data_IF_330765233175
#
_entry.id   IF_330765233175
#
_cell.length_a   1.000
_cell.length_b   1.000
_cell.length_c   1.000
_cell.angle_alpha   90.00
_cell.angle_beta   90.00
_cell.angle_gamma   90.00
#
_symmetry.space_group_name_H-M   'P 1'
#
loop_
_entity.id
_entity.type
_entity.pdbx_description
1 polymer ?
#
# COMPACT_ATOMS: atom_id res chain seq x y z
N UNK A 1 7.48 9.19 9.10
CA UNK A 1 7.77 8.28 9.10
C UNK A 1 6.53 7.55 9.97
N UNK A 2 6.21 6.05 9.71
CA UNK A 2 5.77 5.41 10.81
C UNK A 2 6.57 4.30 10.85
N UNK A 3 6.88 3.86 12.01
CA UNK A 3 7.83 2.64 12.32
C UNK A 3 7.21 1.68 13.29
N UNK A 4 6.49 0.38 12.86
CA UNK A 4 6.59 -0.26 13.83
C UNK A 4 7.24 -1.81 14.41
N UNK A 5 7.19 -2.46 15.36
CA UNK A 5 8.31 -3.28 15.73
C UNK A 5 7.41 -4.72 16.19
N UNK A 6 7.69 -5.37 15.18
CA UNK A 6 6.79 -6.80 15.36
C UNK A 6 8.01 -7.87 16.09
N UNK A 7 8.10 -7.91 17.51
CA UNK A 7 8.85 -8.68 17.85
C UNK A 7 8.77 -10.47 17.79
N UNK A 8 7.77 -10.70 17.95
CA UNK A 8 8.23 -12.28 17.38
C UNK A 8 8.35 -12.63 16.08
N UNK A 9 8.58 -11.79 15.13
CA UNK A 9 8.90 -12.27 13.55
C UNK A 9 10.04 -11.29 13.66
N UNK A 10 11.01 -10.60 14.62
CA UNK A 10 11.60 -9.82 14.51
C UNK A 10 11.98 -8.88 13.42
N UNK A 11 10.70 -8.52 12.96
CA UNK A 11 10.76 -7.22 11.59
C UNK A 11 10.49 -5.93 12.24
N UNK A 12 10.98 -5.14 11.94
CA UNK A 12 11.00 -3.66 12.31
C UNK A 12 10.56 -3.02 10.81
N UNK A 13 8.91 -2.84 10.77
CA UNK A 13 8.40 -2.51 9.97
C UNK A 13 8.64 -0.65 9.49
N UNK A 14 8.75 -0.58 8.77
CA UNK A 14 8.44 1.25 7.94
C UNK A 14 7.95 1.57 6.89
N UNK A 15 6.88 2.54 7.51
CA UNK A 15 5.72 3.20 6.36
C UNK A 15 5.91 4.40 6.25
N UNK A 16 6.57 4.77 4.78
CA UNK A 16 6.76 5.59 4.17
C UNK A 16 5.92 6.47 3.51
N UNK A 17 4.99 7.24 3.70
CA UNK A 17 3.96 8.19 2.96
C UNK A 17 4.71 8.72 1.48
N UNK A 18 4.56 8.86 0.31
CA UNK A 18 5.28 9.73 -0.86
C UNK A 18 6.07 10.36 -0.72
N UNK A 19 5.57 11.30 0.06
CA UNK A 19 5.97 12.81 0.68
C UNK A 19 7.31 12.88 1.31
N UNK A 20 7.30 11.74 2.10
CA UNK A 20 8.54 11.69 2.79
C UNK A 20 9.42 10.70 2.37
N UNK A 21 9.03 10.31 1.01
CA UNK A 21 10.23 9.61 0.28
C UNK A 21 11.36 11.01 -0.25
N UNK A 22 10.78 11.82 -0.83
CA UNK A 22 12.02 12.77 -0.83
C UNK A 22 12.47 13.49 -0.15
N UNK A 23 12.17 13.56 0.75
CA UNK A 23 13.09 14.14 1.96
C UNK A 23 14.09 13.48 2.40
N UNK A 24 15.05 14.12 2.73
CA UNK A 24 16.39 14.33 2.56
C UNK A 24 16.60 13.93 4.23
N UNK A 25 15.82 14.32 5.30
CA UNK A 25 16.15 14.17 6.73
C UNK A 25 15.19 12.36 6.80
N UNK A 26 13.89 12.17 6.51
CA UNK A 26 13.50 11.47 6.78
C UNK A 26 14.76 10.38 6.00
N UNK A 27 15.83 9.96 4.66
CA UNK A 27 16.59 9.33 4.18
C UNK A 27 17.72 9.02 5.20
N UNK A 28 17.80 10.27 5.98
CA UNK A 28 19.38 10.69 7.34
C UNK A 28 18.26 9.54 8.61
N UNK A 29 17.56 9.64 8.42
CA UNK A 29 16.89 8.69 9.69
C UNK A 29 16.63 7.17 9.45
N UNK A 30 16.47 6.89 8.32
CA UNK A 30 16.60 5.71 7.95
C UNK A 30 17.92 4.92 7.68
N UNK A 31 19.11 5.66 7.00
CA UNK A 31 20.50 5.15 7.26
C UNK A 31 20.76 4.91 8.48
N UNK A 32 20.33 5.95 9.89
CA UNK A 32 21.03 5.57 11.03
C UNK A 32 19.69 4.48 11.36
N UNK A 33 18.67 4.31 11.12
CA UNK A 33 17.83 2.78 11.26
C UNK A 33 18.75 1.90 10.84
N UNK A 34 18.81 1.62 9.48
CA UNK A 34 19.75 0.41 8.96
C UNK A 34 20.84 0.76 9.98
N UNK A 35 21.38 1.24 10.63
CA UNK A 35 22.96 0.96 11.15
C UNK A 35 22.65 0.49 12.63
N UNK A 36 21.53 0.78 13.15
CA UNK A 36 21.01 0.20 14.26
C UNK A 36 20.90 -1.02 14.32
N UNK A 37 19.94 -1.54 13.42
CA UNK A 37 19.58 -2.86 13.38
C UNK A 37 20.71 -3.85 12.33
N UNK A 38 21.97 -3.12 11.58
CA UNK A 38 22.71 -3.73 11.36
C UNK A 38 23.62 -5.09 12.56
N UNK A 39 23.52 -6.17 11.91
CA UNK A 39 24.17 -7.09 12.80
C UNK A 39 23.39 -7.38 13.69
N UNK A 40 22.13 -7.15 14.27
CA UNK A 40 21.21 -7.40 15.26
C UNK A 40 20.29 -9.16 13.97
N UNK A 41 19.47 -9.35 15.39
CA UNK A 41 18.57 -10.68 14.35
C UNK A 41 17.57 -9.84 14.13
N UNK A 42 17.19 -8.37 13.88
CA UNK A 42 15.83 -7.48 12.92
C UNK A 42 15.85 -7.40 11.87
N UNK A 43 15.35 -7.81 11.40
CA UNK A 43 14.66 -7.35 9.84
C UNK A 43 14.14 -5.90 9.37
N UNK A 44 15.02 -4.95 8.76
CA UNK A 44 14.22 -3.81 8.22
C UNK A 44 13.43 -3.79 7.11
N UNK A 45 11.83 -3.62 7.35
CA UNK A 45 11.14 -4.10 6.30
C UNK A 45 10.98 -2.64 6.04
N UNK A 46 10.74 -1.67 4.69
CA UNK A 46 10.35 -0.91 4.46
C UNK A 46 9.24 -0.33 2.80
N UNK A 47 8.04 -0.13 3.85
CA UNK A 47 7.28 0.23 2.78
C UNK A 47 7.39 1.48 2.00
N UNK A 48 7.08 1.51 0.87
CA UNK A 48 6.78 3.07 0.14
C UNK A 48 5.61 3.19 -0.46
N UNK A 49 4.48 4.26 0.02
CA UNK A 49 3.21 4.69 -0.51
C UNK A 49 3.50 4.85 -1.97
N UNK A 50 2.62 4.18 -3.00
CA UNK A 50 2.65 4.83 -4.38
C UNK A 50 2.57 6.07 -4.63
N UNK A 51 2.63 6.21 -6.22
CA UNK A 51 2.55 7.35 -6.33
C UNK A 51 0.47 8.02 -6.55
N UNK A 52 -0.11 6.84 -7.33
CA UNK A 52 -2.03 7.14 -7.04
C UNK A 52 -2.57 7.25 -6.27
N UNK A 53 -3.21 8.57 -6.43
CA UNK A 53 -4.29 8.90 -5.51
C UNK A 53 -5.67 7.93 -5.07
N UNK A 54 -5.51 7.27 -3.49
CA UNK A 54 -5.77 6.13 -3.25
C UNK A 54 -7.66 6.07 -3.08
N UNK A 55 -8.00 7.63 -3.62
CA UNK A 55 -9.15 7.74 -3.79
C UNK A 55 -9.66 7.69 -4.72
N UNK A 56 -9.24 8.44 -5.76
CA UNK A 56 -9.34 8.49 -7.44
C UNK A 56 -9.73 6.80 -7.45
N UNK A 57 -8.11 6.14 -7.28
CA UNK A 57 -7.86 4.99 -7.98
C UNK A 57 -9.65 3.94 -7.77
N UNK A 58 -9.77 4.01 -6.24
CA UNK A 58 -11.02 3.29 -5.66
C UNK A 58 -12.17 4.02 -6.71
N UNK A 59 -12.28 4.85 -6.78
CA UNK A 59 -13.73 5.27 -6.98
C UNK A 59 -13.45 4.77 -8.48
N UNK A 60 -12.89 4.98 -8.86
CA UNK A 60 -12.90 4.19 -10.72
C UNK A 60 -12.86 3.42 -10.42
N UNK A 61 -11.96 2.21 -9.68
CA UNK A 61 -12.36 0.88 -9.82
C UNK A 61 -14.14 0.04 -9.39
N UNK A 62 -14.43 1.21 -8.24
CA UNK A 62 -16.09 0.74 -7.74
C UNK A 62 -17.00 1.43 -8.87
N UNK A 63 -16.98 2.35 -10.12
CA UNK A 63 -17.72 2.75 -10.88
C UNK A 63 -17.60 1.59 -12.09
N UNK A 64 -16.41 1.01 -12.31
CA UNK A 64 -16.02 -0.07 -13.26
C UNK A 64 -16.81 -0.90 -13.24
N UNK A 65 -16.36 -2.16 -11.72
CA UNK A 65 -17.38 -3.06 -10.95
C UNK A 65 -19.20 -2.56 -10.89
N UNK A 66 -19.40 -1.40 -10.92
CA UNK A 66 -20.66 -1.26 -10.94
C UNK A 66 -21.25 -1.76 -12.04
N UNK A 67 -20.40 -0.82 -13.46
CA UNK A 67 -21.09 -0.76 -14.91
C UNK A 67 -20.95 -2.26 -15.12
N UNK A 68 -20.31 -2.98 -15.32
CA UNK A 68 -19.99 -4.57 -15.16
C UNK A 68 -20.87 -5.07 -14.36
N UNK A 69 -21.34 -5.15 -13.25
CA UNK A 69 -22.33 -5.93 -12.57
C UNK A 69 -23.95 -5.18 -13.54
N UNK A 70 -24.28 -4.35 -14.00
CA UNK A 70 -25.54 -4.05 -14.64
C UNK A 70 -25.21 -4.46 -16.03
N UNK A 71 -24.19 -4.61 -16.81
CA UNK A 71 -24.20 -5.23 -17.85
C UNK A 71 -24.40 -6.53 -17.32
N UNK A 72 -23.88 -7.47 -16.79
CA UNK A 72 -23.54 -8.93 -16.76
C UNK A 72 -25.26 -9.15 -16.10
N UNK A 73 -25.95 -8.06 -15.13
CA UNK A 73 -27.21 -8.40 -15.01
C UNK A 73 -28.31 -8.49 -16.37
N UNK A 74 -28.08 -7.32 -17.28
CA UNK A 74 -28.89 -7.04 -18.55
C UNK A 74 -28.79 -8.39 -19.41
N UNK A 75 -27.41 -8.88 -19.25
CA UNK A 75 -26.94 -10.10 -20.24
C UNK A 75 -27.97 -11.34 -19.80
N UNK A 76 -28.21 -11.61 -18.52
CA UNK A 76 -28.43 -12.38 -17.67
C UNK A 76 -30.16 -12.61 -17.87
N UNK A 77 -30.49 -11.63 -17.91
CA UNK A 77 -31.73 -11.03 -18.30
C UNK A 77 -32.46 -11.38 -19.87
N UNK A 78 -31.52 -11.29 -20.77
CA UNK A 78 -31.66 -11.12 -22.20
C UNK A 78 -31.38 -12.66 -22.11
N UNK A 79 -30.25 -13.52 -21.67
CA UNK A 79 -30.09 -15.17 -21.51
C UNK A 79 -31.19 -15.71 -20.52
N UNK A 80 -32.07 -15.42 -20.07
CA UNK A 80 -32.94 -16.00 -19.46
C UNK A 80 -34.40 -15.97 -20.58
N UNK A 81 -34.09 -14.95 -21.76
CA UNK A 81 -35.47 -15.12 -22.42
C UNK A 81 -36.67 -13.97 -21.70
N UNK A 82 -36.24 -12.90 -21.04
CA UNK A 82 -37.03 -12.03 -20.30
C UNK A 82 -37.07 -10.49 -21.06
#
# INVERSE_FOLDING_TARGET
>A
MQTKIHEPTQIVEVMLTHAEQADEAVKKQLKELYAQYKGTKYTVVVFLSGKRDLYEDTRDLLLFNRRRAAERAVQARKAAGQ
#
